data_IF_382977709666
#
_entry.id   IF_382977709666
#
_cell.length_a   1.000
_cell.length_b   1.000
_cell.length_c   1.000
_cell.angle_alpha   90.00
_cell.angle_beta   90.00
_cell.angle_gamma   90.00
#
_symmetry.space_group_name_H-M   'P 1'
#
loop_
_entity.id
_entity.type
_entity.pdbx_description
1 polymer ?
#
# COMPACT_ATOMS: atom_id res chain seq x y z
N UNK A 1 15.56 14.14 -20.04
CA UNK A 1 16.51 12.77 -18.83
C UNK A 1 16.90 13.69 -18.04
N UNK A 2 17.04 13.26 -16.92
CA UNK A 2 17.64 14.38 -15.59
C UNK A 2 19.44 14.22 -15.78
N UNK A 3 20.28 15.36 -15.88
CA UNK A 3 21.24 15.38 -16.08
C UNK A 3 22.43 14.43 -15.08
N UNK A 4 21.75 14.95 -13.80
CA UNK A 4 21.86 13.87 -12.37
C UNK A 4 22.35 12.55 -12.22
N UNK A 5 22.77 11.51 -11.78
CA UNK A 5 22.79 10.34 -11.85
C UNK A 5 21.55 9.86 -10.49
N UNK A 6 21.72 8.60 -10.91
CA UNK A 6 20.61 7.91 -9.60
C UNK A 6 21.44 7.79 -8.39
N UNK A 7 20.57 8.66 -7.35
CA UNK A 7 21.01 8.14 -5.95
C UNK A 7 21.21 6.91 -5.23
N UNK A 8 20.75 6.17 -5.73
CA UNK A 8 21.12 4.48 -5.50
C UNK A 8 21.06 4.04 -6.99
N UNK A 9 21.88 2.55 -7.14
CA UNK A 9 21.46 1.74 -7.95
C UNK A 9 20.18 0.96 -8.15
N UNK A 10 19.58 0.83 -6.95
CA UNK A 10 18.45 0.30 -7.48
C UNK A 10 17.12 1.87 -7.14
N UNK A 11 17.46 2.85 -7.70
CA UNK A 11 16.64 3.69 -7.25
C UNK A 11 14.89 3.75 -7.36
N UNK A 12 14.80 3.15 -8.77
CA UNK A 12 13.31 2.95 -9.57
C UNK A 12 12.83 1.82 -8.29
N UNK A 13 13.34 0.70 -7.99
CA UNK A 13 12.73 -0.17 -7.35
C UNK A 13 11.98 0.29 -5.51
N UNK A 14 13.08 1.29 -5.45
CA UNK A 14 12.74 1.93 -4.14
C UNK A 14 11.80 2.87 -4.05
N UNK A 15 11.59 3.60 -5.35
CA UNK A 15 10.73 4.53 -5.56
C UNK A 15 9.65 3.83 -6.06
N UNK A 16 9.41 2.97 -6.09
CA UNK A 16 8.01 1.70 -6.55
C UNK A 16 7.43 0.84 -4.81
N UNK A 17 9.15 0.59 -4.16
CA UNK A 17 8.22 0.34 -2.43
C UNK A 17 7.39 1.77 -1.69
N UNK A 18 8.26 2.91 -2.22
CA UNK A 18 7.84 4.32 -1.40
C UNK A 18 6.08 4.50 -2.24
N UNK A 19 5.87 4.28 -3.37
CA UNK A 19 4.22 4.74 -3.91
C UNK A 19 3.23 2.98 -3.20
N UNK A 20 4.11 1.80 -3.13
CA UNK A 20 3.26 1.21 -2.27
C UNK A 20 2.83 1.49 -0.61
N UNK A 21 3.75 2.09 0.07
CA UNK A 21 3.64 2.84 1.03
C UNK A 21 2.32 3.82 1.30
N UNK A 22 3.18 4.65 0.24
CA UNK A 22 2.01 5.57 -0.02
C UNK A 22 0.18 5.55 -0.26
N UNK A 23 0.05 4.25 -1.32
CA UNK A 23 -1.16 3.86 -1.57
C UNK A 23 -1.99 2.66 -0.77
N UNK A 24 -0.94 2.47 -0.02
CA UNK A 24 -1.53 1.55 1.44
C UNK A 24 -1.70 2.20 2.34
N UNK A 25 -1.62 4.15 2.64
CA UNK A 25 -1.99 4.24 3.30
C UNK A 25 -3.11 5.10 3.09
N UNK A 26 -3.83 5.06 2.13
CA UNK A 26 -4.98 5.46 1.61
C UNK A 26 -6.38 4.15 2.28
N UNK A 27 -5.80 3.51 2.79
CA UNK A 27 -7.01 3.14 3.95
C UNK A 27 -6.79 3.61 5.37
N UNK A 28 -6.68 4.66 5.62
CA UNK A 28 -6.24 5.55 6.66
C UNK A 28 -6.42 4.80 7.90
N UNK A 29 -5.36 4.22 7.84
CA UNK A 29 -5.15 3.53 9.52
C UNK A 29 -3.66 3.00 9.12
N UNK A 30 -2.88 3.09 10.31
CA UNK A 30 -1.47 2.31 10.68
C UNK A 30 -1.64 1.07 10.22
N UNK A 31 -0.97 0.28 9.50
CA UNK A 31 -0.52 -1.37 8.68
C UNK A 31 0.57 -1.75 9.73
N UNK A 32 0.51 -2.91 10.39
CA UNK A 32 1.75 -3.33 11.02
C UNK A 32 1.69 -5.16 10.71
N UNK A 33 2.35 -5.34 9.43
CA UNK A 33 2.53 -6.39 8.90
C UNK A 33 3.54 -6.53 7.63
N UNK A 34 3.69 -7.57 6.66
CA UNK A 34 4.58 -7.33 5.65
C UNK A 34 3.88 -7.88 4.34
N UNK A 35 4.19 -6.49 3.90
CA UNK A 35 3.69 -6.50 2.40
C UNK A 35 4.70 -7.29 1.35
N UNK A 36 4.34 -7.95 0.59
CA UNK A 36 4.70 -8.54 -0.64
C UNK A 36 4.10 -8.24 -1.84
N UNK A 37 4.66 -7.29 -3.13
CA UNK A 37 4.47 -7.21 -3.74
C UNK A 37 5.11 -7.35 -4.96
N UNK A 38 4.65 -7.77 -6.23
CA UNK A 38 5.07 -8.22 -7.34
C UNK A 38 4.59 -7.55 -8.81
N UNK A 39 5.36 -6.91 -9.28
CA UNK A 39 5.14 -5.72 -10.57
C UNK A 39 4.22 -4.84 -9.94
N UNK A 40 4.29 -3.70 -8.84
CA UNK A 40 3.36 -2.95 -8.27
C UNK A 40 2.84 -2.00 -8.62
N UNK A 41 1.58 -1.24 -8.96
CA UNK A 41 1.26 -0.47 -9.33
C UNK A 41 0.06 0.48 -8.75
N UNK A 42 -0.16 1.79 -9.02
CA UNK A 42 -1.36 2.42 -8.10
C UNK A 42 -2.46 1.68 -8.73
N UNK A 43 -3.25 0.79 -9.51
CA UNK A 43 -4.41 0.37 -9.73
C UNK A 43 -4.26 -0.77 -8.37
N UNK A 44 -3.67 -2.00 -8.63
CA UNK A 44 -3.62 -2.96 -7.76
C UNK A 44 -3.24 -2.14 -6.43
N UNK A 45 -2.42 -0.99 -6.08
CA UNK A 45 -2.03 -0.80 -4.42
C UNK A 45 -3.09 -0.13 -3.88
N UNK A 46 -4.17 0.70 -4.53
CA UNK A 46 -5.03 1.57 -4.23
C UNK A 46 -6.09 0.31 -4.18
N UNK A 47 -6.66 -0.49 -4.99
CA UNK A 47 -7.46 -1.59 -5.15
C UNK A 47 -7.47 -2.37 -3.94
N UNK A 48 -6.35 -2.49 -3.32
CA UNK A 48 -6.55 -3.39 -1.79
C UNK A 48 -6.32 -2.36 -0.51
N UNK A 49 -5.83 -1.38 -0.70
CA UNK A 49 -6.10 -0.17 0.20
C UNK A 49 -7.47 -0.18 0.47
N UNK A 50 -8.72 -0.07 -0.85
CA UNK A 50 -10.06 -0.14 -0.76
C UNK A 50 -10.41 -1.25 0.51
N UNK A 51 -9.70 -2.24 0.02
CA UNK A 51 -10.08 -3.70 0.93
C UNK A 51 -9.89 -3.82 1.85
N UNK A 52 -8.80 -3.44 2.44
CA UNK A 52 -8.38 -3.59 3.62
C UNK A 52 -8.99 -2.42 4.54
N UNK A 53 -9.42 -1.61 4.15
CA UNK A 53 -10.63 -0.05 4.81
C UNK A 53 -11.93 -1.19 5.29
N UNK A 54 -12.27 -1.97 4.30
CA UNK A 54 -13.71 -2.26 4.19
C UNK A 54 -13.43 -3.37 5.01
N UNK A 55 -12.59 -4.55 4.80
CA UNK A 55 -12.79 -5.22 5.82
C UNK A 55 -12.20 -4.72 7.12
N UNK A 56 -11.26 -3.34 7.81
CA UNK A 56 -11.66 -3.50 9.01
C UNK A 56 -12.51 -2.57 9.27
N UNK A 57 -13.63 -2.26 8.67
CA UNK A 57 -14.92 -1.76 9.25
C UNK A 57 -16.18 -2.52 9.23
N UNK A 58 -15.83 -4.00 8.66
CA UNK A 58 -16.67 -5.20 8.64
C UNK A 58 -16.08 -5.64 10.19
N UNK A 59 -14.64 -5.64 10.78
CA UNK A 59 -14.60 -6.24 11.67
C UNK A 59 -15.21 -5.32 13.03
N UNK A 60 -15.41 -3.73 12.70
CA UNK A 60 -16.00 -3.25 14.04
C UNK A 60 -17.25 -3.15 14.53
N UNK A 61 -18.11 -3.43 13.33
CA UNK A 61 -19.11 -4.16 13.29
C UNK A 61 -19.56 -4.78 14.40
N UNK A 62 -20.16 -4.87 15.98
CA UNK A 62 -19.72 -5.82 16.66
C UNK A 62 -21.17 -7.07 15.93
N UNK A 63 -20.71 -8.34 15.87
CA UNK A 63 -21.50 -9.35 15.13
C UNK A 63 -22.62 -9.34 16.61
N UNK A 64 -23.58 -8.84 16.43
CA UNK A 64 -24.95 -9.40 17.12
C UNK A 64 -24.77 -10.78 17.34
N UNK A 65 -24.77 -11.05 18.06
CA UNK A 65 -24.66 -12.84 18.37
C UNK A 65 -26.05 -13.20 18.40
N UNK A 66 -26.90 -14.05 17.34
CA UNK A 66 -28.10 -14.25 17.20
C UNK A 66 -28.74 -15.17 18.87
#
# INVERSE_FOLDING_TARGET
MSKEPVRFPNEFARHKALDIIGDLMLAGRRILGHVIAVKPGHGPNTRMAAKMKAEYQRMKIPRSRP
#
